data_IF_082677968925
#
_entry.id   IF_082677968925
#
_cell.length_a   1.000
_cell.length_b   1.000
_cell.length_c   1.000
_cell.angle_alpha   90.00
_cell.angle_beta   90.00
_cell.angle_gamma   90.00
#
_symmetry.space_group_name_H-M   'P 1'
#
loop_
_entity.id
_entity.type
_entity.pdbx_description
1 polymer ?
#
# COMPACT_ATOMS: atom_id res chain seq x y z
N UNK A 1 25.42 -2.13 6.20
CA UNK A 1 25.35 -3.37 5.37
C UNK A 1 23.67 -3.27 4.86
N UNK A 2 22.90 -3.37 5.52
CA UNK A 2 21.34 -3.33 5.60
C UNK A 2 20.71 -2.44 4.93
N UNK A 3 21.06 -0.78 4.93
CA UNK A 3 20.68 0.09 3.85
C UNK A 3 21.33 0.11 2.67
N UNK A 4 23.01 -0.75 2.49
CA UNK A 4 22.70 -0.85 1.20
C UNK A 4 22.11 -1.61 0.39
N UNK A 5 21.05 -2.14 0.75
CA UNK A 5 20.29 -3.19 0.25
C UNK A 5 18.87 -2.63 0.37
N UNK A 6 18.50 -1.70 0.69
CA UNK A 6 17.16 -0.62 1.09
C UNK A 6 17.84 0.09 -0.55
N UNK A 7 18.83 0.88 -0.73
CA UNK A 7 19.33 1.45 -1.75
C UNK A 7 19.05 1.08 -2.97
N UNK A 8 19.53 -0.28 -3.02
CA UNK A 8 19.74 -1.05 -4.66
C UNK A 8 18.45 -1.15 -4.72
N UNK A 9 17.18 -1.84 -4.04
CA UNK A 9 16.19 -2.08 -4.07
C UNK A 9 14.85 -0.81 -4.43
N UNK A 10 15.09 0.50 -3.95
CA UNK A 10 14.99 1.60 -4.52
C UNK A 10 14.95 1.91 -5.59
N UNK A 11 16.11 1.75 -5.72
CA UNK A 11 16.75 2.17 -7.43
C UNK A 11 16.15 1.46 -8.18
N UNK A 12 15.97 -0.04 -8.18
CA UNK A 12 15.50 -0.84 -9.19
C UNK A 12 14.23 -0.73 -9.02
N UNK A 13 13.41 -0.58 -8.10
CA UNK A 13 12.12 -0.29 -8.33
C UNK A 13 11.77 0.99 -8.93
N UNK A 14 12.41 2.11 -8.80
CA UNK A 14 11.90 3.55 -9.03
C UNK A 14 12.37 3.71 -11.21
N UNK A 15 13.25 2.91 -11.23
CA UNK A 15 14.03 2.77 -11.72
C UNK A 15 12.91 2.15 -13.63
N UNK A 16 12.22 3.16 -14.37
CA UNK A 16 11.11 2.94 -15.55
C UNK A 16 11.73 1.71 -16.07
N UNK A 17 12.85 1.43 -16.60
CA UNK A 17 13.88 0.65 -17.44
C UNK A 17 13.75 -0.81 -17.12
N UNK A 18 13.47 -0.71 -15.46
CA UNK A 18 13.27 -2.27 -14.92
C UNK A 18 12.08 -2.93 -15.28
N UNK A 19 12.71 -3.96 -15.65
CA UNK A 19 11.73 -4.95 -16.34
C UNK A 19 10.03 -5.64 -15.03
N UNK A 20 8.88 -5.49 -15.45
CA UNK A 20 7.88 -6.00 -14.37
C UNK A 20 8.66 -6.96 -13.61
N UNK A 21 9.13 -8.09 -14.12
CA UNK A 21 9.00 -8.97 -13.74
C UNK A 21 10.30 -8.89 -12.34
N UNK A 22 11.38 -8.28 -13.14
CA UNK A 22 12.00 -8.01 -11.52
C UNK A 22 11.52 -7.60 -10.77
N UNK A 23 11.05 -6.11 -11.27
CA UNK A 23 10.46 -5.15 -9.57
C UNK A 23 9.21 -6.05 -8.81
N UNK A 24 8.67 -7.12 -9.18
CA UNK A 24 8.07 -8.20 -8.50
C UNK A 24 8.75 -8.93 -7.95
N UNK A 25 10.31 -9.45 -8.39
CA UNK A 25 10.62 -9.85 -7.42
C UNK A 25 11.51 -9.19 -6.15
N UNK A 26 11.91 -8.28 -6.44
CA UNK A 26 12.27 -7.10 -5.47
C UNK A 26 11.09 -7.09 -4.43
N UNK A 27 9.42 -6.80 -4.90
CA UNK A 27 8.81 -6.17 -3.93
C UNK A 27 8.73 -7.67 -3.10
N UNK A 28 8.55 -8.97 -3.52
CA UNK A 28 8.48 -10.08 -3.38
C UNK A 28 9.46 -10.32 -1.66
N UNK A 29 10.75 -9.92 -2.28
CA UNK A 29 11.90 -10.13 -1.24
C UNK A 29 11.69 -9.04 0.03
N UNK A 30 10.86 -7.80 -0.51
CA UNK A 30 10.74 -6.87 0.59
C UNK A 30 9.58 -7.57 1.41
N UNK A 31 8.93 -8.04 0.49
CA UNK A 31 7.69 -8.07 1.58
C UNK A 31 7.68 -9.58 2.62
N UNK A 32 8.69 -10.27 2.48
CA UNK A 32 9.12 -11.61 2.64
C UNK A 32 10.12 -11.72 3.67
N UNK A 33 10.76 -10.22 3.59
CA UNK A 33 11.55 -9.18 4.82
C UNK A 33 11.22 -8.24 5.47
N UNK A 34 9.86 -8.23 5.74
CA UNK A 34 9.09 -7.02 6.66
C UNK A 34 10.02 -7.25 8.05
N UNK A 35 10.14 -8.25 9.02
CA UNK A 35 10.09 -8.52 10.41
C UNK A 35 11.50 -7.77 10.31
N UNK A 36 12.67 -7.81 9.20
CA UNK A 36 13.96 -7.45 9.13
C UNK A 36 13.90 -6.40 8.85
N UNK A 37 13.09 -5.72 7.87
CA UNK A 37 13.35 -4.43 7.54
C UNK A 37 12.79 -3.44 8.54
N UNK A 38 11.53 -3.52 9.06
CA UNK A 38 10.24 -2.72 9.88
C UNK A 38 11.01 -3.01 11.32
N UNK A 39 12.28 -2.76 11.88
CA UNK A 39 12.45 -2.91 13.39
C UNK A 39 13.42 -1.56 13.65
N UNK A 40 13.32 -1.55 15.02
CA UNK A 40 14.61 0.05 15.26
C UNK A 40 14.48 0.70 14.71
N UNK A 41 15.56 1.46 14.03
CA UNK A 41 16.37 2.18 13.93
C UNK A 41 16.15 2.05 12.22
N UNK A 42 15.66 0.71 11.55
CA UNK A 42 15.78 0.69 10.33
C UNK A 42 14.28 0.91 9.37
N UNK A 43 13.69 0.87 10.20
CA UNK A 43 11.72 1.36 10.29
C UNK A 43 11.78 2.40 9.15
N UNK A 44 12.51 3.78 9.92
CA UNK A 44 11.76 4.98 9.67
C UNK A 44 12.64 5.18 8.43
N UNK A 45 13.53 4.42 8.33
CA UNK A 45 14.74 4.57 6.45
C UNK A 45 13.78 4.12 5.53
N UNK A 46 13.30 2.81 6.13
CA UNK A 46 11.94 1.57 5.18
C UNK A 46 10.81 2.35 4.63
N UNK A 47 10.51 3.38 5.41
CA UNK A 47 9.20 4.27 5.38
C UNK A 47 9.31 4.71 4.23
N UNK A 48 10.50 5.99 4.66
CA UNK A 48 10.88 6.89 3.64
C UNK A 48 11.39 6.96 2.24
N UNK A 49 11.74 5.29 2.37
CA UNK A 49 12.57 5.39 0.93
C UNK A 49 10.79 3.99 0.03
N UNK A 50 10.23 3.73 0.49
CA UNK A 50 9.33 2.67 0.11
C UNK A 50 8.02 2.72 -0.05
N UNK A 51 7.43 3.89 1.16
CA UNK A 51 6.20 4.74 0.80
C UNK A 51 5.92 5.69 -0.56
N UNK A 52 7.11 6.31 -1.27
CA UNK A 52 6.96 6.98 -2.14
C UNK A 52 6.94 6.29 -3.44
N UNK A 53 7.43 4.71 -3.49
CA UNK A 53 8.02 3.86 -4.43
C UNK A 53 6.20 3.20 -4.47
N UNK A 54 5.87 2.65 -3.23
CA UNK A 54 4.70 1.61 -3.25
C UNK A 54 3.64 2.65 -3.41
N UNK A 55 2.88 4.01 -3.24
CA UNK A 55 2.24 4.65 -4.03
C UNK A 55 2.20 4.83 -5.14
N UNK A 56 3.67 5.27 -5.93
CA UNK A 56 3.79 5.16 -7.14
C UNK A 56 3.53 4.23 -8.31
N UNK A 57 3.48 2.94 -7.75
CA UNK A 57 3.16 1.78 -8.53
C UNK A 57 1.92 1.64 -8.43
N UNK A 58 1.06 1.70 -7.38
CA UNK A 58 -0.21 1.50 -7.49
C UNK A 58 -1.14 3.41 -7.84
N UNK A 59 -0.36 3.83 -8.36
CA UNK A 59 -1.06 4.98 -9.25
C UNK A 59 -1.04 4.64 -11.03
N UNK A 60 -0.71 3.61 -10.87
CA UNK A 60 -0.88 2.89 -12.35
C UNK A 60 -2.43 2.80 -12.22
N UNK A 61 -2.59 1.81 -13.41
CA UNK A 61 -4.19 1.98 -13.88
C UNK A 61 -4.54 0.49 -13.09
N UNK A 62 -5.76 0.27 -12.68
CA UNK A 62 -6.14 -1.15 -12.38
C UNK A 62 -6.13 -1.66 -13.22
N UNK A 63 -5.88 -3.08 -12.99
CA UNK A 63 -5.35 -4.41 -13.30
C UNK A 63 -6.49 -5.54 -13.26
N UNK A 64 -7.15 -6.02 -13.81
CA UNK A 64 -8.26 -7.18 -13.74
C UNK A 64 -8.03 -8.84 -13.99
N UNK A 65 -6.83 -8.37 -14.46
CA UNK A 65 -6.31 -9.90 -15.15
C UNK A 65 -5.11 -10.33 -14.12
N UNK A 66 -5.96 -11.35 -12.93
CA UNK A 66 -4.87 -11.64 -11.64
C UNK A 66 -4.10 -12.57 -11.75
N UNK A 67 -3.57 -12.98 -12.94
CA UNK A 67 -2.38 -13.26 -13.62
C UNK A 67 -1.14 -12.58 -14.29
N UNK A 68 -1.79 -11.24 -14.37
CA UNK A 68 -0.55 -10.76 -15.24
C UNK A 68 0.30 -9.84 -14.03
N UNK A 69 1.45 -10.17 -14.29
CA UNK A 69 2.77 -9.22 -14.02
C UNK A 69 2.33 -7.56 -13.27
N UNK A 70 1.72 -6.63 -14.05
CA UNK A 70 1.08 -5.27 -13.15
C UNK A 70 0.11 -5.83 -12.26
N UNK A 71 -0.76 -7.15 -12.01
CA UNK A 71 -1.73 -7.07 -11.24
C UNK A 71 -1.02 -7.82 -9.85
N UNK A 72 -0.03 -8.47 -10.13
CA UNK A 72 0.92 -9.43 -8.84
C UNK A 72 2.00 -8.24 -8.09
N UNK A 73 2.06 -7.24 -9.07
CA UNK A 73 2.63 -6.10 -8.45
C UNK A 73 2.40 -5.04 -7.32
N UNK A 74 1.17 -4.91 -8.33
CA UNK A 74 0.12 -3.77 -7.29
C UNK A 74 -0.33 -4.65 -6.23
N UNK A 75 -0.64 -6.28 -6.54
CA UNK A 75 -1.31 -6.36 -4.91
C UNK A 75 -0.07 -6.91 -3.88
N UNK A 76 1.10 -7.10 -4.72
CA UNK A 76 2.48 -6.86 -3.72
C UNK A 76 2.38 -5.90 -2.75
N UNK A 77 2.29 -4.58 -3.41
CA UNK A 77 2.60 -3.27 -2.87
C UNK A 77 1.40 -3.38 -1.54
N UNK A 78 -0.12 -3.46 -1.95
CA UNK A 78 -1.07 -3.62 -0.61
C UNK A 78 -0.93 -5.02 0.18
N UNK A 79 -0.04 -5.53 0.04
CA UNK A 79 0.62 -6.43 1.01
C UNK A 79 1.68 -6.12 1.91
N UNK A 80 2.59 -5.22 1.25
CA UNK A 80 3.53 -4.59 2.13
C UNK A 80 2.42 -3.53 3.07
N UNK A 81 2.07 -2.79 2.54
CA UNK A 81 1.40 -1.67 3.09
C UNK A 81 0.54 -2.29 4.36
N UNK A 82 -0.36 -3.28 4.24
CA UNK A 82 -0.83 -4.07 5.05
C UNK A 82 0.09 -4.83 6.26
N UNK A 83 1.67 -4.91 6.06
CA UNK A 83 2.29 -5.70 6.93
C UNK A 83 3.06 -4.71 7.67
N UNK A 84 3.12 -3.08 7.39
CA UNK A 84 3.51 -2.16 7.88
C UNK A 84 3.26 -2.34 10.04
N UNK A 85 4.38 -2.19 10.59
CA UNK A 85 4.26 -2.54 11.99
C UNK A 85 3.75 -0.78 12.38
N UNK A 86 2.39 -0.90 12.91
CA UNK A 86 1.26 0.45 13.66
C UNK A 86 2.19 0.78 14.80
N UNK A 87 2.55 -0.55 15.49
CA UNK A 87 3.11 0.07 17.23
C UNK A 87 3.73 1.10 17.19
N UNK A 88 4.46 1.98 16.25
CA UNK A 88 5.36 2.95 16.53
C UNK A 88 4.49 4.15 15.65
N UNK A 89 3.65 4.67 16.31
CA UNK A 89 3.48 6.08 15.51
C UNK A 89 3.41 7.01 15.26
N UNK A 90 4.70 7.60 16.13
CA UNK A 90 5.45 8.25 15.84
C UNK A 90 6.28 8.49 14.43
N UNK A 91 6.98 7.38 13.68
CA UNK A 91 7.39 7.11 12.42
C UNK A 91 6.53 7.04 11.61
N UNK A 92 4.89 6.21 11.73
CA UNK A 92 4.42 5.99 10.55
C UNK A 92 3.47 7.30 10.13
N UNK A 93 2.76 8.28 11.16
CA UNK A 93 2.30 9.55 11.28
C UNK A 93 1.93 10.11 9.94
N UNK A 94 3.23 10.24 9.93
CA UNK A 94 3.44 11.21 8.53
C UNK A 94 3.37 10.76 7.15
N UNK A 95 3.06 9.44 7.19
CA UNK A 95 3.32 8.59 5.75
C UNK A 95 1.31 8.30 6.07
N UNK A 96 0.94 8.01 7.38
CA UNK A 96 -0.70 7.35 7.51
C UNK A 96 -1.74 8.38 6.41
N UNK A 97 -1.41 9.75 6.38
CA UNK A 97 -3.07 10.45 5.19
C UNK A 97 -2.72 10.08 4.00
N UNK A 98 -1.39 10.48 3.35
CA UNK A 98 -1.58 9.77 2.11
C UNK A 98 -1.61 8.34 1.56
N UNK A 99 -1.13 7.50 2.68
CA UNK A 99 -1.16 6.11 2.36
C UNK A 99 -3.32 6.17 2.42
N UNK A 100 -3.53 6.64 3.14
CA UNK A 100 -5.38 6.37 3.46
C UNK A 100 -6.13 7.12 2.12
N UNK A 101 -5.85 8.24 1.73
CA UNK A 101 -6.13 8.94 0.60
C UNK A 101 -6.17 8.03 -0.98
N UNK A 102 -4.74 7.21 -1.36
CA UNK A 102 -4.69 6.76 -1.82
C UNK A 102 -5.38 5.60 -1.99
N UNK A 103 -5.83 4.96 -0.80
CA UNK A 103 -5.94 3.79 -0.81
C UNK A 103 -7.90 3.60 -0.69
N UNK A 104 -8.06 5.13 -0.57
CA UNK A 104 -9.65 5.61 -0.53
C UNK A 104 -9.90 5.75 -2.44
N UNK A 105 -9.20 6.34 -2.79
CA UNK A 105 -9.38 6.40 -4.18
C UNK A 105 -9.33 4.31 -4.98
N UNK A 106 -8.32 4.29 -4.90
CA UNK A 106 -8.22 2.78 -4.97
C UNK A 106 -9.38 1.33 -4.65
N UNK A 107 -10.00 1.75 -3.89
CA UNK A 107 -11.16 0.92 -3.30
C UNK A 107 -12.46 1.04 -3.68
N UNK A 108 -12.41 2.19 -5.04
CA UNK A 108 -13.46 2.12 -6.07
C UNK A 108 -13.05 1.81 -7.44
N UNK A 109 -11.69 1.48 -7.85
CA UNK A 109 -11.20 1.06 -9.03
C UNK A 109 -10.47 0.02 -8.91
N UNK A 110 -10.22 -0.77 -8.08
CA UNK A 110 -9.49 -2.10 -8.09
C UNK A 110 -10.30 -3.18 -8.10
N UNK A 111 -10.04 -4.39 -8.60
CA UNK A 111 -10.15 -5.75 -8.51
C UNK A 111 -11.01 -5.94 -6.92
N UNK A 112 -11.48 -6.50 -6.68
CA UNK A 112 -12.17 -7.66 -5.03
C UNK A 112 -11.00 -7.50 -4.27
N UNK A 113 -10.00 -8.58 -4.88
CA UNK A 113 -8.67 -8.82 -4.28
C UNK A 113 -7.43 -7.59 -3.51
N UNK A 114 -7.66 -6.74 -4.28
CA UNK A 114 -7.01 -5.62 -3.93
C UNK A 114 -8.10 -4.25 -3.10
N UNK A 115 -9.05 -4.41 -3.55
CA UNK A 115 -10.51 -3.50 -2.71
C UNK A 115 -10.36 -3.67 -1.49
N UNK A 116 -10.51 -5.33 -1.03
CA UNK A 116 -10.39 -5.75 0.11
C UNK A 116 -8.95 -5.49 1.14
N UNK A 117 -8.26 -5.61 0.38
CA UNK A 117 -6.54 -5.11 0.98
C UNK A 117 -6.86 -3.72 1.32
N UNK A 118 -7.26 -2.83 0.32
CA UNK A 118 -7.20 -1.05 0.83
C UNK A 118 -8.43 -1.17 1.57
N UNK A 119 -9.81 -1.63 1.78
CA UNK A 119 -10.68 -1.23 2.91
C UNK A 119 -9.81 -1.40 4.58
N UNK A 120 -8.97 -3.11 4.32
CA UNK A 120 -8.35 -3.70 5.45
C UNK A 120 -7.33 -2.50 5.89
N UNK A 121 -6.09 -1.94 4.90
CA UNK A 121 -5.13 -1.32 5.61
C UNK A 121 -5.91 0.14 6.25
N UNK A 122 -6.85 1.01 5.50
CA UNK A 122 -7.59 2.10 5.74
C UNK A 122 -7.86 2.08 7.14
N UNK A 123 -8.63 0.85 7.42
CA UNK A 123 -9.42 0.70 9.08
C UNK A 123 -8.15 0.50 10.00
N UNK A 124 -7.03 -0.14 9.71
CA UNK A 124 -5.91 -0.02 10.32
C UNK A 124 -5.13 0.84 10.95
N UNK A 125 -5.32 1.93 9.42
CA UNK A 125 -4.16 3.28 10.08
C UNK A 125 -5.37 4.03 10.27
N UNK A 126 -6.95 4.30 10.42
CA UNK A 126 -7.72 5.33 11.02
C UNK A 126 -7.38 4.68 12.81
N UNK A 127 -7.13 3.58 12.84
CA UNK A 127 -7.47 2.58 13.94
C UNK A 127 -6.04 3.46 14.94
N UNK A 128 -5.09 3.18 14.40
CA UNK A 128 -3.57 3.46 15.28
C UNK A 128 -3.25 4.67 15.39
N UNK A 129 -4.05 5.62 13.84
CA UNK A 129 -3.41 7.10 13.63
C UNK A 129 -4.09 8.39 13.84
N UNK A 130 -5.49 8.04 15.11
CA UNK A 130 -6.41 8.56 15.05
C UNK A 130 -6.25 10.02 14.64
N UNK A 131 -4.99 11.13 15.12
CA UNK A 131 -4.70 12.39 14.82
C UNK A 131 -4.61 12.70 13.84
N UNK A 132 -3.62 12.09 12.52
CA UNK A 132 -3.20 12.09 11.51
C UNK A 132 -4.35 11.58 10.51
N UNK A 133 -5.06 10.72 10.64
CA UNK A 133 -6.42 10.37 10.12
C UNK A 133 -7.47 10.51 10.17
N UNK A 134 -7.64 11.92 11.13
CA UNK A 134 -8.93 12.36 12.20
C UNK A 134 -9.75 12.71 10.44
N UNK A 135 -9.27 13.69 9.88
CA UNK A 135 -10.14 13.89 8.55
C UNK A 135 -10.38 13.33 7.57
N UNK A 136 -9.64 11.71 7.68
CA UNK A 136 -10.18 10.45 6.39
C UNK A 136 -11.23 9.48 7.10
N UNK A 137 -11.81 10.02 7.82
CA UNK A 137 -12.81 8.57 8.82
C UNK A 137 -13.98 9.46 7.87
N UNK A 138 -14.49 10.22 7.48
CA UNK A 138 -15.57 10.44 7.19
C UNK A 138 -16.07 9.83 6.01
N UNK A 139 -15.08 10.30 4.93
CA UNK A 139 -14.24 10.30 3.43
C UNK A 139 -14.33 8.49 3.22
N UNK A 140 -14.00 7.64 4.35
CA UNK A 140 -14.06 6.09 4.58
C UNK A 140 -15.29 5.91 4.78
N UNK A 141 -16.16 6.23 5.56
CA UNK A 141 -17.26 6.09 5.77
C UNK A 141 -18.20 6.27 4.47
N UNK A 142 -18.12 7.08 3.30
CA UNK A 142 -18.71 8.17 2.19
C UNK A 142 -18.48 6.37 1.26
N UNK A 143 -17.38 6.49 1.23
CA UNK A 143 -17.25 5.02 0.37
C UNK A 143 -17.92 3.91 1.20
N UNK A 144 -17.71 3.42 2.13
CA UNK A 144 -18.69 2.13 2.46
C UNK A 144 -20.23 2.64 2.08
N UNK A 145 -20.59 3.13 2.58
CA UNK A 145 -22.46 3.88 2.21
C UNK A 145 -22.30 3.75 0.78
N UNK A 146 -21.54 4.02 -0.19
CA UNK A 146 -21.01 4.14 -1.87
C UNK A 146 -21.02 2.85 -2.53
N UNK A 147 -20.19 2.38 -1.68
CA UNK A 147 -19.93 0.31 -2.34
C UNK A 147 -21.59 -0.25 -1.85
N UNK A 148 -22.05 0.46 -1.01
CA UNK A 148 -23.22 -0.69 -0.44
C UNK A 148 -24.32 -0.45 -1.44
N UNK A 149 -24.53 1.23 -1.95
CA UNK A 149 -25.72 1.57 -2.55
C UNK A 149 -25.16 1.20 -4.38
N UNK A 150 -24.18 0.77 -4.73
CA UNK A 150 -23.89 0.39 -5.88
C UNK A 150 -24.10 -1.31 -5.86
N UNK A 151 -24.12 -1.90 -4.31
CA UNK A 151 -24.33 -3.28 -4.88
C UNK A 151 -25.88 -3.41 -5.67
N UNK A 152 -26.51 -2.70 -5.15
CA UNK A 152 -28.00 -3.24 -5.72
C UNK A 152 -28.15 -3.17 -7.20
N UNK A 153 -27.19 -2.31 -7.64
CA UNK A 153 -27.20 -2.24 -8.99
C UNK A 153 -26.45 -3.46 -9.61
N UNK A 154 -25.23 -3.99 -9.32
CA UNK A 154 -24.10 -5.28 -9.27
C UNK A 154 -25.25 -6.96 -9.31
N UNK A 155 -26.10 -6.82 -8.63
CA UNK A 155 -26.36 -8.11 -8.22
C UNK A 155 -28.03 -8.58 -9.01
N UNK A 156 -28.00 -7.83 -10.20
CA UNK A 156 -29.31 -7.47 -11.05
C UNK A 156 -28.87 -9.24 -12.20
#
# INVERSE_FOLDING_TARGET
>A
MTERNLDIFESKLSDPNTDLRTKCNFLIEIRDGMDHWCQGTTYPVFLQKFVPVLLEILSGSPVFISTSPEQRLRNCALEILHRLPMSTPDVTDQYAPQIVDKLLELARIENEDNAVLCMKIIMEFERNHLNSCASKVQPFLDLILELFQTMDQTVK
#
